data_IF_266031519075
#
_entry.id   IF_266031519075
#
_cell.length_a   1.000
_cell.length_b   1.000
_cell.length_c   1.000
_cell.angle_alpha   90.00
_cell.angle_beta   90.00
_cell.angle_gamma   90.00
#
_symmetry.space_group_name_H-M   'P 1'
#
loop_
_entity.id
_entity.type
_entity.pdbx_description
1 polymer ?
#
# COMPACT_ATOMS: atom_id res chain seq x y z
N UNK A 1 15.42 -6.80 0.40
CA UNK A 1 14.38 -6.44 -0.04
C UNK A 1 13.57 -5.34 -0.16
N UNK A 2 13.52 -4.24 0.73
CA UNK A 2 12.92 -3.07 0.58
C UNK A 2 13.40 -1.98 -0.33
N UNK A 3 14.74 -1.65 -0.92
CA UNK A 3 15.40 -1.50 -2.05
C UNK A 3 14.83 -1.77 -3.01
N UNK A 4 14.80 -3.24 -3.38
CA UNK A 4 14.09 -3.84 -4.83
C UNK A 4 12.53 -4.02 -4.52
N UNK A 5 11.61 -3.39 -3.39
CA UNK A 5 10.04 -3.23 -3.56
C UNK A 5 10.06 -1.97 -4.34
N UNK A 6 8.99 -2.28 -5.01
CA UNK A 6 8.10 -0.85 -5.99
C UNK A 6 6.69 -0.52 -5.59
N UNK A 7 6.56 -1.18 -4.48
CA UNK A 7 5.13 -0.98 -4.01
C UNK A 7 5.17 0.78 -3.25
N UNK A 8 6.11 0.99 -1.76
CA UNK A 8 6.35 2.02 -1.21
C UNK A 8 6.44 2.78 -2.69
N UNK A 9 5.30 4.15 -2.09
CA UNK A 9 5.71 5.67 -2.84
C UNK A 9 4.10 5.50 -4.18
N UNK A 10 3.80 4.27 -3.93
CA UNK A 10 2.19 4.13 -4.76
C UNK A 10 1.02 4.21 -3.95
N UNK A 11 -0.30 4.52 -5.21
CA UNK A 11 -1.49 3.76 -4.62
C UNK A 11 -2.02 2.75 -4.59
N UNK A 12 -2.04 2.28 -4.00
CA UNK A 12 -2.78 0.70 -4.06
C UNK A 12 -3.81 0.14 -3.67
N UNK A 13 -4.88 -1.05 -4.05
CA UNK A 13 -5.85 -1.52 -3.37
C UNK A 13 -5.57 -2.43 -2.37
N UNK A 14 -5.50 -2.89 -1.08
CA UNK A 14 -5.64 -3.63 0.01
C UNK A 14 -6.91 -4.35 -0.07
N UNK A 15 -6.46 -5.74 -0.14
CA UNK A 15 -7.36 -6.89 0.33
C UNK A 15 -7.13 -7.35 1.19
N UNK A 16 -7.88 -7.32 2.82
CA UNK A 16 -7.37 -7.96 3.93
C UNK A 16 -8.71 -7.71 4.36
N UNK A 17 -9.12 -8.60 5.34
CA UNK A 17 -9.78 -9.25 6.56
C UNK A 17 -11.00 -8.76 6.09
N UNK A 18 -11.43 -9.29 4.62
CA UNK A 18 -12.76 -9.39 3.74
C UNK A 18 -12.83 -7.99 3.39
N UNK A 19 -12.43 -6.90 4.01
CA UNK A 19 -12.39 -5.79 3.04
C UNK A 19 -11.55 -5.34 2.03
N UNK A 20 -11.72 -4.52 0.71
CA UNK A 20 -11.14 -3.82 -0.27
C UNK A 20 -11.24 -2.61 -0.28
N UNK A 21 -9.73 -1.67 0.28
CA UNK A 21 -9.99 -0.35 0.16
C UNK A 21 -8.64 0.67 -0.44
N UNK A 22 -8.41 1.75 -0.95
CA UNK A 22 -7.41 2.46 -1.31
C UNK A 22 -6.51 2.82 -0.44
N UNK A 23 -5.01 2.56 -0.35
CA UNK A 23 -4.24 3.01 0.63
C UNK A 23 -3.10 3.56 -0.19
N UNK A 24 -2.10 4.64 0.38
CA UNK A 24 -1.13 5.09 0.08
C UNK A 24 0.03 3.86 0.43
N UNK A 25 0.69 3.21 -0.33
CA UNK A 25 1.96 2.60 0.47
C UNK A 25 3.14 3.03 0.80
N UNK A 26 3.66 3.72 2.30
CA UNK A 26 4.16 4.46 2.73
C UNK A 26 5.89 3.65 2.85
N UNK A 27 6.16 2.63 3.24
CA UNK A 27 7.26 1.57 3.72
C UNK A 27 6.94 0.76 4.26
N UNK A 28 7.99 -0.27 4.16
CA UNK A 28 8.05 -1.56 4.70
C UNK A 28 9.01 -1.43 5.91
N UNK A 29 8.29 -1.57 7.53
CA UNK A 29 8.87 -1.65 8.73
C UNK A 29 10.16 -3.13 8.89
N UNK A 30 10.69 -2.65 10.01
CA UNK A 30 11.44 -4.14 10.63
C UNK A 30 11.10 -4.88 10.80
N UNK A 31 9.71 -5.53 10.84
CA UNK A 31 9.56 -6.32 10.74
C UNK A 31 9.17 -7.20 9.60
N UNK A 32 9.44 -6.51 8.46
CA UNK A 32 8.81 -6.72 7.04
C UNK A 32 7.17 -6.53 6.83
N UNK A 33 6.67 -5.49 7.28
CA UNK A 33 4.94 -5.19 7.15
C UNK A 33 5.04 -4.28 6.71
N UNK A 34 4.08 -4.51 5.29
CA UNK A 34 3.38 -3.22 4.62
C UNK A 34 2.79 -1.92 5.26
N UNK A 35 3.51 -0.93 5.59
CA UNK A 35 3.05 0.55 6.00
C UNK A 35 1.93 0.94 5.02
N UNK A 36 1.17 0.95 5.38
CA UNK A 36 -0.12 1.60 4.42
C UNK A 36 -0.53 2.96 5.31
N UNK A 37 -1.09 4.00 4.08
CA UNK A 37 -1.65 5.09 4.66
C UNK A 37 -3.58 5.26 4.25
N UNK A 38 -4.69 4.45 4.91
CA UNK A 38 -5.92 5.15 4.44
C UNK A 38 -6.18 6.50 3.74
N UNK A 39 -7.05 6.72 2.96
CA UNK A 39 -7.32 8.58 3.20
C UNK A 39 -7.85 9.25 4.12
N UNK A 40 -8.21 8.79 5.37
CA UNK A 40 -8.10 8.81 6.40
C UNK A 40 -7.05 9.74 7.07
N UNK A 41 -5.88 9.58 6.31
CA UNK A 41 -4.50 10.02 7.56
C UNK A 41 -4.06 8.75 8.36
N UNK A 42 -5.01 7.64 8.44
CA UNK A 42 -4.50 6.81 9.54
C UNK A 42 -3.21 5.90 8.82
N UNK A 43 -2.09 5.57 9.78
CA UNK A 43 -1.16 4.44 8.80
C UNK A 43 -1.29 3.03 9.49
N UNK A 44 -1.32 1.65 8.94
CA UNK A 44 -1.90 0.80 9.23
C UNK A 44 -0.66 0.07 8.98
N UNK A 45 -0.19 -1.12 9.40
CA UNK A 45 0.51 -2.02 9.57
C UNK A 45 0.00 -3.27 8.66
N UNK A 46 0.17 -3.61 7.43
CA UNK A 46 -0.38 -4.71 6.83
C UNK A 46 0.78 -6.02 6.93
N UNK A 47 0.39 -6.86 8.24
CA UNK A 47 1.09 -8.12 8.73
C UNK A 47 0.80 -9.85 7.44
N UNK A 48 -0.04 -9.26 6.56
CA UNK A 48 -0.72 -10.27 5.43
C UNK A 48 -2.14 -9.85 4.79
N UNK A 49 -2.08 -9.97 3.55
CA UNK A 49 -3.20 -9.47 3.09
C UNK A 49 -2.28 -9.52 1.29
N UNK A 50 -4.03 -9.69 -0.33
CA UNK A 50 -3.09 -8.92 -1.45
C UNK A 50 -3.15 -7.39 -1.11
N UNK A 51 -2.06 -7.03 -1.81
CA UNK A 51 -1.66 -5.59 -2.68
C UNK A 51 -1.36 -5.37 -4.19
N UNK A 52 -2.16 -4.67 -4.85
CA UNK A 52 -2.26 -4.74 -5.96
C UNK A 52 -1.98 -3.18 -6.47
N UNK A 53 -1.09 -2.85 -7.19
CA UNK A 53 -0.69 -1.21 -7.79
C UNK A 53 -1.82 -1.40 -9.11
N UNK A 54 -2.65 -1.05 -9.22
CA UNK A 54 -3.53 -0.66 -10.38
C UNK A 54 -2.80 1.09 -10.70
N UNK A 55 -2.07 1.04 -11.81
CA UNK A 55 -2.35 2.46 -12.27
C UNK A 55 -3.69 2.78 -12.73
N UNK A 56 -4.51 3.51 -11.73
CA UNK A 56 -5.57 4.22 -12.67
C UNK A 56 -5.02 5.07 -13.42
N UNK A 57 -5.82 5.32 -14.86
CA UNK A 57 -5.29 6.41 -15.81
C UNK A 57 -5.62 7.80 -14.95
N UNK A 58 -6.03 7.74 -13.96
CA UNK A 58 -6.01 9.60 -13.56
C UNK A 58 -4.61 9.35 -12.22
N UNK A 59 -3.84 8.20 -12.19
CA UNK A 59 -2.65 8.29 -11.56
C UNK A 59 -1.50 8.85 -12.08
N UNK A 60 -1.67 8.83 -13.34
CA UNK A 60 -0.20 9.34 -14.24
C UNK A 60 -0.83 10.93 -14.18
N UNK A 61 -0.62 11.30 -12.76
CA UNK A 61 -0.12 13.32 -13.24
C UNK A 61 1.65 13.04 -13.19
N UNK A 62 2.43 13.38 -13.67
CA UNK A 62 3.54 13.72 -14.01
C UNK A 62 4.01 14.61 -12.90
#
# INVERSE_FOLDING_TARGET
YRARCFVPGHWVTVCAGGESYAARAVAIDDAGRLIVEREAGRTEALCHGEVSIRPSPLAIKK
#
